data_IF_270418707075
#
_entry.id   IF_270418707075
#
_cell.length_a   1.000
_cell.length_b   1.000
_cell.length_c   1.000
_cell.angle_alpha   90.00
_cell.angle_beta   90.00
_cell.angle_gamma   90.00
#
_symmetry.space_group_name_H-M   'P 1'
#
loop_
_entity.id
_entity.type
_entity.pdbx_description
1 polymer ?
#
# COMPACT_ATOMS: atom_id res chain seq x y z
N UNK A 1 15.85 11.28 -4.46
CA UNK A 1 15.07 12.41 -4.80
C UNK A 1 15.97 12.56 -5.63
N UNK A 2 17.72 12.99 -5.97
CA UNK A 2 17.58 13.44 -7.54
C UNK A 2 17.52 13.10 -8.63
N UNK A 3 17.09 11.73 -9.00
CA UNK A 3 16.71 10.76 -10.38
C UNK A 3 15.27 11.95 -10.75
N UNK A 4 14.44 11.58 -9.47
CA UNK A 4 13.05 12.23 -9.77
C UNK A 4 12.67 13.26 -10.08
N UNK A 5 13.58 14.76 -9.86
CA UNK A 5 14.01 15.73 -10.06
C UNK A 5 14.13 15.99 -11.40
N UNK A 6 15.39 15.69 -11.59
CA UNK A 6 16.41 16.10 -13.11
C UNK A 6 15.63 14.95 -14.04
N UNK A 7 14.95 13.92 -14.01
CA UNK A 7 14.58 13.02 -15.02
C UNK A 7 12.76 12.60 -15.13
N UNK A 8 12.42 13.12 -14.10
CA UNK A 8 10.66 13.13 -14.11
C UNK A 8 10.34 14.16 -13.93
N UNK A 9 10.80 15.73 -14.05
CA UNK A 9 10.39 17.25 -13.92
C UNK A 9 8.96 16.94 -12.55
N UNK A 10 9.28 16.01 -11.23
CA UNK A 10 8.49 16.25 -10.57
C UNK A 10 8.76 17.49 -9.88
N UNK A 11 7.38 17.89 -8.79
CA UNK A 11 7.91 19.62 -8.62
C UNK A 11 8.81 18.84 -7.27
N UNK A 12 9.03 20.19 -6.77
CA UNK A 12 10.29 20.01 -5.21
C UNK A 12 9.22 19.66 -4.22
N UNK A 13 8.09 20.46 -3.94
CA UNK A 13 7.38 19.57 -3.23
C UNK A 13 6.42 18.20 -2.80
N UNK A 14 6.55 17.68 -3.94
CA UNK A 14 6.60 16.23 -3.92
C UNK A 14 7.81 15.28 -3.59
N UNK A 15 8.69 15.46 -4.13
CA UNK A 15 10.30 15.38 -3.40
C UNK A 15 10.47 15.28 -2.06
N UNK A 16 10.25 16.06 -1.46
CA UNK A 16 10.39 16.77 -0.04
C UNK A 16 9.10 15.50 0.65
N UNK A 17 8.16 15.69 0.22
CA UNK A 17 6.97 14.49 0.98
C UNK A 17 7.09 13.42 0.58
N UNK A 18 8.48 12.68 -0.13
CA UNK A 18 8.43 11.60 -0.39
C UNK A 18 8.84 10.24 1.39
N UNK A 19 9.27 11.37 2.39
CA UNK A 19 9.74 10.59 3.59
C UNK A 19 8.34 10.35 4.33
N UNK A 20 7.17 10.79 3.80
CA UNK A 20 6.03 10.58 4.36
C UNK A 20 5.25 8.98 3.92
N UNK A 21 5.99 8.31 3.18
CA UNK A 21 6.31 6.82 2.37
C UNK A 21 7.01 5.76 3.21
N UNK A 22 6.59 5.30 4.74
CA UNK A 22 7.34 4.27 4.82
C UNK A 22 7.11 2.69 4.12
N UNK A 23 7.70 2.15 4.66
CA UNK A 23 7.94 0.59 3.79
C UNK A 23 6.63 0.15 3.01
N UNK A 24 5.93 -0.20 4.17
CA UNK A 24 3.93 -0.53 3.76
C UNK A 24 3.47 0.48 2.78
N UNK A 25 3.52 1.94 2.79
CA UNK A 25 3.33 2.62 1.54
C UNK A 25 3.74 2.33 0.31
N UNK A 26 4.85 2.37 0.34
CA UNK A 26 5.79 1.65 -0.83
C UNK A 26 5.69 0.39 -1.18
N UNK A 27 5.08 -0.51 -0.87
CA UNK A 27 4.75 -2.20 -1.29
C UNK A 27 3.53 -1.46 -1.77
N UNK A 28 2.42 -1.02 -1.05
CA UNK A 28 0.90 -0.57 -1.32
C UNK A 28 1.21 -0.17 -3.14
N UNK A 29 2.22 1.10 -2.86
CA UNK A 29 2.31 1.65 -4.50
C UNK A 29 2.97 0.53 -5.43
N UNK A 30 3.44 -0.08 -5.00
CA UNK A 30 4.07 -1.20 -6.31
C UNK A 30 2.95 -2.13 -6.62
N UNK A 31 2.25 -2.55 -5.38
CA UNK A 31 1.12 -3.50 -5.74
C UNK A 31 -0.12 -2.59 -6.15
N UNK A 32 -0.39 -1.38 -6.32
CA UNK A 32 -1.45 -0.67 -7.23
C UNK A 32 -0.69 -0.52 -8.71
N UNK A 33 0.64 -0.26 -8.84
CA UNK A 33 0.91 -0.67 -10.11
C UNK A 33 1.08 -1.57 -11.02
N UNK A 34 1.25 -3.19 -10.14
CA UNK A 34 0.97 -4.01 -10.95
C UNK A 34 -0.27 -4.67 -11.23
N UNK A 35 -1.25 -4.02 -10.17
CA UNK A 35 -2.77 -4.17 -10.61
C UNK A 35 -3.29 -3.51 -11.57
N UNK A 36 -3.07 -1.92 -11.95
CA UNK A 36 -3.25 -1.77 -12.93
C UNK A 36 -2.15 -2.44 -14.24
N UNK A 37 -1.29 -2.74 -14.46
CA UNK A 37 -0.79 -4.13 -15.05
C UNK A 37 -1.65 -4.76 -15.66
N UNK A 38 -1.94 -5.59 -14.44
CA UNK A 38 -2.33 -6.68 -14.60
C UNK A 38 -3.72 -6.74 -14.97
N UNK A 39 -4.64 -5.70 -14.54
CA UNK A 39 -6.15 -5.07 -15.61
C UNK A 39 -6.26 -4.57 -16.35
N UNK A 40 -4.77 -3.96 -16.85
CA UNK A 40 -5.19 -2.89 -17.96
C UNK A 40 -5.61 -1.31 -17.60
N UNK A 41 -5.64 -1.14 -16.23
CA UNK A 41 -6.27 -0.04 -16.50
C UNK A 41 -5.98 1.21 -16.73
N UNK A 42 -6.52 2.72 -17.18
CA UNK A 42 -6.15 3.30 -18.57
C UNK A 42 -6.41 4.38 -17.19
N UNK A 43 -6.61 5.97 -17.99
CA UNK A 43 -6.55 7.15 -17.15
C UNK A 43 -7.83 7.41 -16.67
N UNK A 44 -8.81 6.65 -16.87
CA UNK A 44 -10.51 7.11 -16.38
C UNK A 44 -10.34 6.27 -15.45
N UNK A 45 -9.58 5.00 -15.00
CA UNK A 45 -9.69 4.23 -13.70
C UNK A 45 -8.80 5.13 -12.79
N UNK A 46 -9.21 4.45 -11.26
CA UNK A 46 -8.51 4.90 -10.14
C UNK A 46 -8.41 3.76 -9.07
N UNK A 47 -7.40 3.39 -8.71
CA UNK A 47 -6.99 2.77 -7.47
C UNK A 47 -6.64 3.53 -6.46
N UNK A 48 -7.10 3.38 -5.38
CA UNK A 48 -7.11 3.86 -3.81
C UNK A 48 -6.76 2.98 -3.06
N UNK A 49 -5.18 3.27 -2.11
CA UNK A 49 -4.38 2.74 -1.37
C UNK A 49 -4.21 3.17 0.09
N UNK A 50 -3.98 3.06 0.78
CA UNK A 50 -3.23 3.15 2.41
C UNK A 50 -1.95 3.96 2.75
N UNK A 51 -2.11 5.10 2.32
CA UNK A 51 -0.68 5.49 3.17
C UNK A 51 -0.31 5.19 4.48
N UNK A 52 0.58 4.51 4.89
CA UNK A 52 0.71 3.59 6.22
C UNK A 52 1.38 5.02 7.06
N UNK A 53 2.59 4.33 8.00
CA UNK A 53 3.57 5.62 8.45
C UNK A 53 4.90 5.91 7.47
N UNK A 54 5.50 6.57 8.18
CA UNK A 54 6.56 7.51 7.41
C UNK A 54 7.90 6.91 7.49
N UNK A 55 8.39 7.37 6.86
CA UNK A 55 9.94 6.93 6.53
C UNK A 55 11.02 6.73 7.97
N UNK A 56 10.40 7.86 9.12
CA UNK A 56 11.11 8.07 10.37
C UNK A 56 11.56 6.46 11.07
N UNK A 57 9.85 5.65 11.05
CA UNK A 57 9.96 4.05 11.86
C UNK A 57 11.12 3.02 11.36
N UNK A 58 11.62 3.74 10.19
CA UNK A 58 12.57 3.04 9.31
C UNK A 58 14.34 3.06 9.51
N UNK A 59 14.60 3.95 10.38
CA UNK A 59 16.52 4.15 10.41
C UNK A 59 16.86 3.15 9.61
N UNK A 60 16.70 1.85 11.03
CA UNK A 60 17.53 0.39 10.33
C UNK A 60 17.72 0.24 9.35
N UNK A 61 16.39 -0.18 8.61
CA UNK A 61 16.59 -0.04 7.20
C UNK A 61 17.19 0.77 6.22
N UNK A 62 17.07 2.34 6.73
CA UNK A 62 17.93 3.00 5.58
C UNK A 62 19.18 2.68 6.19
N UNK A 63 20.07 2.60 7.06
CA UNK A 63 21.21 2.20 7.86
C UNK A 63 21.67 0.87 6.80
N UNK A 64 21.11 0.05 6.92
CA UNK A 64 21.10 -0.93 5.65
C UNK A 64 21.16 -0.75 4.50
N UNK A 65 20.47 -0.10 3.58
CA UNK A 65 20.21 0.11 2.32
C UNK A 65 21.67 1.14 2.01
N UNK A 66 22.24 2.20 2.99
CA UNK A 66 23.58 2.65 2.79
C UNK A 66 24.46 2.01 2.48
N UNK A 67 24.56 0.97 3.65
CA UNK A 67 25.63 0.22 3.35
C UNK A 67 25.88 -1.04 2.09
N UNK A 68 24.36 -0.84 2.09
CA UNK A 68 24.45 -2.14 0.68
C UNK A 68 24.88 -0.97 -0.56
N UNK A 69 24.90 0.22 -0.61
CA UNK A 69 24.98 1.16 -1.72
C UNK A 69 26.40 1.33 -1.10
N UNK A 70 27.12 0.97 -0.28
CA UNK A 70 28.70 1.78 -0.04
C UNK A 70 28.26 3.17 0.27
N UNK A 71 27.47 3.43 0.55
CA UNK A 71 27.49 4.90 1.20
C UNK A 71 27.02 5.92 -0.13
N UNK A 72 26.96 5.48 -1.08
CA UNK A 72 26.51 6.21 -2.30
C UNK A 72 25.49 6.02 -3.29
N UNK A 73 24.79 6.65 -3.28
CA UNK A 73 23.53 6.90 -4.09
C UNK A 73 23.32 7.62 -5.19
N UNK A 74 24.17 7.59 -6.06
CA UNK A 74 24.48 8.17 -6.93
C UNK A 74 23.17 8.24 -8.53
N UNK A 75 22.85 9.21 -9.64
CA UNK A 75 22.01 9.24 -10.72
C UNK A 75 21.87 7.30 -11.19
N UNK A 76 23.28 6.86 -11.33
CA UNK A 76 23.09 5.54 -11.93
C UNK A 76 22.43 4.49 -10.91
N UNK A 77 22.99 4.33 -9.90
CA UNK A 77 21.80 3.56 -8.21
C UNK A 77 20.24 3.91 -8.78
N UNK A 78 20.00 5.07 -8.88
CA UNK A 78 18.88 5.80 -8.69
C UNK A 78 17.97 5.25 -10.13
N UNK A 79 18.71 5.32 -11.24
CA UNK A 79 18.22 5.05 -12.10
C UNK A 79 17.90 3.62 -12.42
N UNK A 80 18.79 2.62 -11.85
CA UNK A 80 18.45 1.09 -11.61
C UNK A 80 17.80 0.66 -11.04
N UNK A 81 17.36 1.25 -9.93
CA UNK A 81 15.81 0.64 -8.65
C UNK A 81 15.21 1.71 -9.79
N UNK A 82 14.66 2.58 -9.77
CA UNK A 82 13.44 3.22 -10.78
C UNK A 82 13.21 2.04 -12.21
N UNK A 83 14.34 1.57 -12.98
CA UNK A 83 13.99 0.91 -13.80
C UNK A 83 13.42 -0.51 -13.71
N UNK A 84 14.20 -1.45 -12.31
CA UNK A 84 13.81 -2.53 -12.30
C UNK A 84 12.19 -2.84 -11.08
N UNK A 85 12.48 -1.72 -10.34
CA UNK A 85 11.16 -1.56 -8.76
C UNK A 85 9.86 -0.49 -9.71
N UNK A 86 10.32 0.17 -10.67
CA UNK A 86 9.21 0.79 -10.66
C UNK A 86 8.71 0.68 -12.11
N UNK A 87 9.30 1.12 -12.84
CA UNK A 87 9.38 1.28 -14.37
C UNK A 87 9.19 -0.52 -14.80
N UNK A 88 9.91 -0.96 -14.42
CA UNK A 88 10.04 -2.73 -14.89
C UNK A 88 9.27 -3.75 -14.24
N UNK A 89 8.60 -3.24 -13.28
CA UNK A 89 7.87 -3.87 -12.21
C UNK A 89 6.92 -4.75 -13.31
N UNK A 90 7.05 -6.16 -12.92
CA UNK A 90 6.23 -7.34 -13.49
C UNK A 90 4.77 -7.32 -12.82
N UNK A 91 4.14 -8.01 -13.47
CA UNK A 91 2.87 -8.91 -12.84
C UNK A 91 2.97 -9.85 -12.39
N UNK A 92 4.30 -10.48 -11.76
CA UNK A 92 4.58 -12.00 -11.12
C UNK A 92 4.33 -11.60 -9.75
N UNK A 93 3.81 -12.67 -9.20
CA UNK A 93 3.45 -12.68 -7.68
C UNK A 93 2.08 -11.87 -7.71
N UNK A 94 1.20 -12.27 -8.56
CA UNK A 94 -0.38 -11.75 -8.38
C UNK A 94 -0.92 -13.21 -8.59
N UNK A 95 -2.00 -13.04 -7.83
CA UNK A 95 -2.86 -14.41 -7.23
C UNK A 95 -4.75 -13.72 -7.45
N UNK A 96 -5.36 -14.38 -8.36
CA UNK A 96 -6.63 -14.28 -8.29
C UNK A 96 -7.26 -15.13 -7.48
N UNK A 97 -7.89 -14.62 -6.29
CA UNK A 97 -8.61 -15.60 -5.48
C UNK A 97 -9.88 -16.40 -5.84
N UNK A 98 -9.70 -17.27 -5.83
CA UNK A 98 -10.87 -18.44 -5.53
C UNK A 98 -11.51 -18.36 -4.72
N UNK A 99 -13.03 -18.93 -4.12
CA UNK A 99 -13.75 -19.14 -3.10
C UNK A 99 -12.90 -19.43 -1.88
N UNK A 100 -12.29 -20.31 -1.88
CA UNK A 100 -11.47 -20.96 -0.70
C UNK A 100 -10.12 -19.91 -0.19
N UNK A 101 -9.68 -19.45 -1.11
CA UNK A 101 -8.54 -18.01 -0.83
C UNK A 101 -9.06 -17.13 -0.21
N UNK A 102 -10.58 -16.09 -0.63
CA UNK A 102 -11.28 -15.76 -0.32
C UNK A 102 -11.37 -15.57 1.22
N UNK A 103 -11.92 -16.85 1.05
CA UNK A 103 -11.76 -17.52 3.32
C UNK A 103 -10.81 -17.67 4.23
N UNK A 104 -9.65 -17.81 3.41
CA UNK A 104 -8.66 -17.71 4.16
C UNK A 104 -7.90 -16.60 4.46
N UNK A 105 -7.96 -15.39 3.41
CA UNK A 105 -7.60 -13.94 3.43
C UNK A 105 -8.66 -13.70 4.82
N UNK A 106 -10.03 -13.70 4.71
CA UNK A 106 -11.32 -13.15 5.53
C UNK A 106 -10.48 -13.57 6.81
N UNK A 107 -10.26 -15.07 7.17
CA UNK A 107 -9.76 -15.84 8.45
C UNK A 107 -8.15 -15.44 9.24
N UNK A 108 -7.41 -14.86 8.47
CA UNK A 108 -6.50 -14.03 9.07
C UNK A 108 -7.00 -13.59 10.04
N UNK A 109 -8.05 -12.43 9.57
CA UNK A 109 -8.41 -11.64 10.72
C UNK A 109 -8.69 -12.15 11.91
N UNK A 110 -9.39 -13.59 12.11
CA UNK A 110 -9.80 -13.85 13.13
C UNK A 110 -8.97 -14.30 14.49
N UNK A 111 -7.86 -14.40 14.03
CA UNK A 111 -6.84 -14.36 15.13
C UNK A 111 -6.03 -13.39 16.41
N UNK A 112 -6.61 -11.80 14.97
CA UNK A 112 -6.36 -10.70 15.53
C UNK A 112 -7.25 -10.14 16.50
N UNK A 113 -8.64 -10.27 15.80
CA UNK A 113 -10.00 -9.64 16.34
C UNK A 113 -10.78 -10.63 17.25
N UNK A 114 -10.69 -11.69 17.31
CA UNK A 114 -11.66 -12.87 18.13
C UNK A 114 -10.81 -13.19 19.14
N UNK A 115 -9.58 -13.94 18.56
CA UNK A 115 -8.65 -14.19 19.65
C UNK A 115 -7.68 -13.20 20.57
N UNK A 116 -7.42 -12.13 19.47
CA UNK A 116 -6.48 -11.64 20.79
C UNK A 116 -7.59 -10.31 21.31
N UNK A 117 -8.06 -9.70 20.58
CA UNK A 117 -9.31 -8.21 21.15
C UNK A 117 -10.66 -8.88 21.25
N UNK A 118 -10.69 -10.24 21.71
CA UNK A 118 -11.83 -10.49 22.29
C UNK A 118 -13.32 -10.16 21.61
N UNK A 119 -12.88 -9.97 20.52
CA UNK A 119 -14.22 -9.57 19.34
C UNK A 119 -15.39 -11.19 19.54
N UNK A 120 -16.23 -10.89 19.11
CA UNK A 120 -17.74 -12.11 19.33
C UNK A 120 -17.72 -12.45 17.92
N UNK A 121 -17.78 -14.34 17.91
CA UNK A 121 -17.60 -14.39 16.44
C UNK A 121 -18.40 -14.32 15.50
N UNK A 122 -19.54 -14.09 16.12
CA UNK A 122 -20.97 -13.68 15.50
C UNK A 122 -20.67 -11.95 14.77
N UNK A 123 -19.70 -11.34 15.74
CA UNK A 123 -19.81 -9.99 14.99
C UNK A 123 -18.73 -10.18 14.21
N UNK A 124 -17.74 -10.58 14.27
CA UNK A 124 -16.73 -10.83 13.45
C UNK A 124 -17.06 -11.93 12.24
N UNK A 125 -18.20 -12.93 11.92
CA UNK A 125 -18.83 -12.71 10.29
C UNK A 125 -19.61 -12.05 10.21
N UNK A 126 -20.57 -11.12 10.89
CA UNK A 126 -21.05 -10.23 10.26
C UNK A 126 -20.40 -9.60 8.98
N UNK A 127 -19.57 -9.41 8.91
CA UNK A 127 -18.12 -8.64 8.20
C UNK A 127 -18.19 -9.04 6.95
N UNK A 128 -18.84 -10.76 6.83
CA UNK A 128 -18.84 -11.20 5.14
C UNK A 128 -19.99 -10.45 4.53
N UNK A 129 -21.03 -10.18 5.03
CA UNK A 129 -22.16 -9.31 4.30
C UNK A 129 -21.94 -7.80 3.96
N UNK A 130 -22.05 -7.67 2.60
CA UNK A 130 -22.02 -6.10 2.12
C UNK A 130 -22.90 -4.91 3.26
N UNK A 131 -23.69 -5.87 3.50
CA UNK A 131 -24.82 -4.96 4.43
C UNK A 131 -24.30 -4.83 5.82
N UNK A 132 -23.69 -5.18 6.08
CA UNK A 132 -23.18 -4.93 7.58
C UNK A 132 -21.98 -3.37 7.12
N UNK A 133 -21.34 -3.72 6.19
CA UNK A 133 -20.89 -2.10 5.51
C UNK A 133 -21.18 -1.09 5.35
N UNK A 134 -22.10 -1.19 4.45
CA UNK A 134 -23.21 -0.31 4.35
C UNK A 134 -24.00 0.47 5.46
N UNK A 135 -24.24 -0.32 6.62
CA UNK A 135 -24.88 0.21 7.74
C UNK A 135 -24.00 1.25 8.02
N UNK A 136 -22.71 0.46 8.43
CA UNK A 136 -21.37 1.56 8.99
C UNK A 136 -21.27 2.33 8.30
N UNK A 137 -21.12 2.50 6.99
CA UNK A 137 -20.78 3.82 6.10
C UNK A 137 -22.09 4.94 6.29
N UNK A 138 -23.03 4.38 6.43
CA UNK A 138 -24.37 5.09 6.46
C UNK A 138 -24.21 5.63 8.04
N UNK A 139 -24.05 5.22 9.20
CA UNK A 139 -24.08 5.71 10.26
C UNK A 139 -23.02 6.31 10.71
N UNK A 140 -21.55 6.10 10.20
CA UNK A 140 -20.52 7.69 9.87
C UNK A 140 -21.03 8.67 8.77
N UNK A 141 -21.80 8.83 8.16
CA UNK A 141 -22.62 9.79 7.54
C UNK A 141 -23.14 10.56 8.48
N UNK A 142 -23.89 9.87 9.10
CA UNK A 142 -25.40 10.69 10.27
C UNK A 142 -24.55 10.95 11.19
N UNK A 143 -23.10 11.01 11.82
CA UNK A 143 -22.90 11.39 12.46
C UNK A 143 -21.96 12.50 12.03
N UNK A 144 -21.66 12.77 10.88
CA UNK A 144 -21.19 14.17 10.30
C UNK A 144 -22.12 15.74 9.91
N UNK A 145 -23.35 14.64 9.88
CA UNK A 145 -24.46 15.78 9.57
C UNK A 145 -25.19 16.35 11.02
N UNK A 146 -24.48 15.83 12.08
CA UNK A 146 -24.76 16.00 13.67
C UNK A 146 -23.41 16.88 14.13
N UNK A 147 -22.26 17.78 12.92
CA UNK A 147 -21.40 18.65 13.30
C UNK A 147 -21.94 19.69 12.91
#
# INVERSE_FOLDING_TARGET
>A
MICLKLKKGLQDIFVERLPEFGISSIANIIASIKLAKYMNLGPEDAIITVATDGAELYSTELEKTKKEFHGIYDETSCAEIYGQFLKGVSTDHTLELNQKEKERIFNLGYYTWVEQQGVDLKDFEKRRNQQFWLDHYNYILSLNDNI
#
